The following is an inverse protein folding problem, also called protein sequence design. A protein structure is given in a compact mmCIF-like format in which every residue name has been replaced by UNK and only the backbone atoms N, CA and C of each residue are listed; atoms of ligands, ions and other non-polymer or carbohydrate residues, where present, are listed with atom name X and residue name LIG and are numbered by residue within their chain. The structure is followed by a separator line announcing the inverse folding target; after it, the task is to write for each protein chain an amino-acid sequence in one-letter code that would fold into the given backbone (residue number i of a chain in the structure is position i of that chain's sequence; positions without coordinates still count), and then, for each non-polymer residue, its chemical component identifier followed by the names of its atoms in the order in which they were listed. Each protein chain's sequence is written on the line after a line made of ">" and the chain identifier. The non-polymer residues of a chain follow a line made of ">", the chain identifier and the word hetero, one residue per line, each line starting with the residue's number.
data_IF_426386607345
#
_entry.id   IF_426386607345
#
_cell.length_a   1.000
_cell.length_b   1.000
_cell.length_c   1.000
_cell.angle_alpha   90.00
_cell.angle_beta   90.00
_cell.angle_gamma   90.00
#
_symmetry.space_group_name_H-M   'P 1'
#
loop_
_entity.id
_entity.type
_entity.pdbx_description
1 polymer ?
#
# COMPACT_ATOMS: atom_id res chain seq x y z
N UNK A 1 12.79 -14.44 -34.53
CA UNK A 1 11.82 -14.11 -32.79
C UNK A 1 10.60 -12.92 -33.21
N UNK A 2 9.33 -13.65 -33.35
CA UNK A 2 8.78 -12.58 -33.37
C UNK A 2 8.19 -11.43 -32.05
N UNK A 3 8.67 -10.55 -31.94
CA UNK A 3 7.71 -10.06 -31.08
C UNK A 3 6.69 -9.96 -30.93
N UNK A 4 6.18 -10.60 -29.48
CA UNK A 4 5.01 -10.79 -28.73
C UNK A 4 4.78 -9.12 -28.84
N UNK A 5 4.02 -8.62 -29.29
CA UNK A 5 3.25 -7.22 -28.96
C UNK A 5 3.44 -7.39 -27.23
N UNK A 6 3.20 -6.32 -26.92
CA UNK A 6 3.47 -6.30 -25.83
C UNK A 6 1.92 -6.30 -25.10
N UNK A 7 1.24 -7.28 -24.76
CA UNK A 7 -0.19 -7.32 -23.61
C UNK A 7 -0.37 -6.47 -22.92
N UNK A 8 -1.45 -5.90 -22.91
CA UNK A 8 -2.05 -4.62 -22.13
C UNK A 8 -1.57 -5.07 -20.86
N UNK A 9 -1.05 -4.46 -19.71
CA UNK A 9 -1.11 -4.94 -18.34
C UNK A 9 -2.25 -4.68 -17.98
N UNK A 10 -2.90 -5.46 -16.75
CA UNK A 10 -4.08 -5.47 -16.18
C UNK A 10 -3.60 -4.65 -15.18
N UNK A 11 -4.48 -3.69 -14.84
CA UNK A 11 -4.49 -3.21 -13.40
C UNK A 11 -6.17 -3.10 -12.81
N UNK A 12 -6.12 -3.09 -11.24
CA UNK A 12 -7.07 -3.10 -10.62
C UNK A 12 -7.02 -2.28 -9.45
N UNK A 13 -8.38 -2.43 -8.68
CA UNK A 13 -9.05 -2.58 -7.43
C UNK A 13 -9.00 -3.76 -7.18
N UNK A 14 -7.87 -4.62 -5.92
CA UNK A 14 -8.48 -6.00 -5.38
C UNK A 14 -9.04 -5.01 -3.70
N UNK A 15 -9.25 -4.39 -3.03
CA UNK A 15 -9.65 -3.93 -2.02
C UNK A 15 -10.16 -2.29 -1.86
N UNK A 16 -11.35 -2.10 -1.53
CA UNK A 16 -11.66 -1.33 -1.25
C UNK A 16 -12.70 -0.69 -0.19
N UNK A 17 -12.32 0.06 0.80
CA UNK A 17 -12.73 0.11 2.21
C UNK A 17 -12.54 2.04 2.69
N UNK A 18 -13.18 2.28 2.92
CA UNK A 18 -13.75 3.79 3.28
C UNK A 18 -14.03 3.86 4.53
N UNK A 19 -13.90 4.74 5.40
CA UNK A 19 -14.07 5.45 6.58
C UNK A 19 -15.47 6.46 6.62
N UNK A 20 -16.43 6.47 7.02
CA UNK A 20 -17.28 7.31 6.80
C UNK A 20 -18.29 7.42 7.94
N UNK A 21 -19.14 8.60 8.08
CA UNK A 21 -19.47 8.95 9.14
C UNK A 21 -20.62 8.70 8.76
N UNK A 22 -22.38 8.40 9.55
CA UNK A 22 -23.41 8.38 9.02
C UNK A 22 -24.27 9.60 9.58
N UNK A 23 -25.15 10.07 8.76
CA UNK A 23 -25.71 11.46 8.70
C UNK A 23 -26.68 10.97 10.40
N UNK A 24 -27.09 11.69 11.18
CA UNK A 24 -27.61 11.48 12.25
C UNK A 24 -29.40 11.18 12.12
N UNK A 25 -29.53 11.80 11.10
CA UNK A 25 -31.58 11.81 10.64
C UNK A 25 -31.47 10.52 10.09
N UNK A 26 -30.73 9.28 9.81
CA UNK A 26 -31.29 8.19 9.11
C UNK A 26 -30.49 7.11 9.96
N UNK A 27 -31.47 6.15 9.85
CA UNK A 27 -31.15 4.80 10.65
C UNK A 27 -30.24 3.93 9.31
N UNK A 28 -28.62 3.81 10.43
CA UNK A 28 -27.74 3.10 9.75
C UNK A 28 -27.84 1.10 10.20
N UNK A 29 -28.78 0.99 11.25
CA UNK A 29 -29.13 -0.64 11.69
C UNK A 29 -29.29 -1.45 10.61
N UNK A 30 -28.84 -2.61 10.59
CA UNK A 30 -29.16 -3.86 9.41
C UNK A 30 -30.98 -3.40 8.89
N UNK A 31 -31.06 -3.33 10.29
CA UNK A 31 -33.38 -3.15 10.12
C UNK A 31 -33.82 -1.78 9.10
N UNK A 32 -32.63 -0.70 10.22
CA UNK A 32 -33.11 0.42 8.93
C UNK A 32 -32.23 -0.06 7.40
N UNK A 33 -31.38 -0.52 7.19
CA UNK A 33 -31.05 -0.62 5.63
C UNK A 33 -32.27 -1.81 4.93
N UNK A 34 -33.14 -2.96 5.94
CA UNK A 34 -34.03 -3.38 5.26
C UNK A 34 -35.12 -2.88 5.06
N UNK A 35 -35.45 -1.69 5.82
CA UNK A 35 -36.53 -0.90 5.55
C UNK A 35 -36.48 -0.06 4.25
N UNK A 36 -35.33 0.02 3.69
CA UNK A 36 -34.98 0.28 2.23
C UNK A 36 -34.80 -0.39 1.19
N UNK A 37 -34.69 -1.63 1.68
CA UNK A 37 -35.06 -2.41 0.43
C UNK A 37 -33.85 -3.56 0.69
N UNK A 38 -32.73 -3.18 1.19
CA UNK A 38 -31.58 -4.34 1.00
C UNK A 38 -32.00 -5.78 1.79
N UNK A 39 -31.29 -6.31 1.17
CA UNK A 39 -30.82 -7.23 1.52
C UNK A 39 -29.88 -7.76 2.48
N UNK A 40 -30.33 -7.81 4.10
CA UNK A 40 -29.11 -7.81 5.03
C UNK A 40 -28.58 -9.25 5.47
N UNK A 41 -27.47 -9.64 5.53
CA UNK A 41 -26.71 -10.94 6.12
C UNK A 41 -26.31 -10.27 7.42
N UNK A 42 -26.34 -10.58 8.49
CA UNK A 42 -25.90 -9.92 9.71
C UNK A 42 -24.26 -11.08 10.47
N UNK A 43 -24.12 -10.75 11.09
CA UNK A 43 -22.74 -11.16 11.51
C UNK A 43 -23.60 -11.54 13.34
N UNK A 44 -22.72 -12.41 13.74
CA UNK A 44 -23.72 -12.13 15.43
C UNK A 44 -22.25 -11.45 16.11
N UNK A 45 -21.39 -11.08 15.68
CA UNK A 45 -20.04 -10.52 16.36
C UNK A 45 -19.78 -9.38 15.63
N UNK A 46 -19.28 -8.02 16.13
CA UNK A 46 -18.98 -7.02 15.34
C UNK A 46 -17.14 -7.16 15.35
N UNK A 47 -16.50 -6.41 15.17
CA UNK A 47 -14.88 -6.47 15.34
C UNK A 47 -14.19 -6.28 16.14
N UNK A 48 -13.20 -6.51 16.94
CA UNK A 48 -12.21 -5.12 18.44
C UNK A 48 -12.90 -3.77 18.67
N UNK A 49 -12.82 -2.89 17.18
CA UNK A 49 -13.29 -1.48 17.06
C UNK A 49 -15.05 -1.23 17.14
N UNK A 50 -15.97 -2.08 16.64
CA UNK A 50 -17.10 -1.76 15.97
C UNK A 50 -17.85 -3.18 16.67
N UNK A 51 -18.93 -2.23 17.01
CA UNK A 51 -20.07 -3.34 17.62
C UNK A 51 -20.79 -4.34 16.51
N UNK A 52 -21.03 -3.54 15.87
CA UNK A 52 -21.88 -4.03 14.76
C UNK A 52 -21.46 -4.51 13.30
N UNK A 53 -21.70 -5.65 13.10
CA UNK A 53 -20.95 -6.16 11.65
C UNK A 53 -22.03 -6.75 10.64
N UNK A 54 -22.56 -6.71 9.94
CA UNK A 54 -23.18 -6.84 8.59
C UNK A 54 -23.11 -6.52 7.09
N UNK A 55 -23.77 -7.51 6.32
CA UNK A 55 -23.00 -7.75 4.47
C UNK A 55 -24.75 -7.26 3.81
N UNK A 56 -24.58 -5.77 3.44
CA UNK A 56 -25.52 -5.51 2.06
C UNK A 56 -25.37 -6.73 0.89
N UNK A 57 -26.26 -7.35 0.69
CA UNK A 57 -26.57 -8.13 -0.55
C UNK A 57 -26.75 -7.72 -2.09
N UNK A 58 -26.94 -7.84 -3.31
CA UNK A 58 -26.97 -7.41 -4.31
C UNK A 58 -28.42 -8.30 -4.45
N UNK A 59 -28.94 -8.38 -5.67
CA UNK A 59 -30.51 -8.83 -6.04
C UNK A 59 -30.72 -10.02 -6.22
N UNK A 60 -28.80 -10.75 -6.41
CA UNK A 60 -29.01 -11.82 -6.54
C UNK A 60 -28.12 -12.71 -5.47
N UNK A 61 -28.17 -11.93 -4.26
CA UNK A 61 -28.08 -12.83 -3.06
C UNK A 61 -26.23 -12.29 -2.87
N UNK A 62 -25.35 -11.77 -3.42
CA UNK A 62 -24.27 -11.65 -3.14
C UNK A 62 -23.64 -10.75 -2.53
N UNK A 63 -22.85 -10.99 -1.63
CA UNK A 63 -22.16 -10.01 -1.11
C UNK A 63 -21.81 -8.90 -2.15
N UNK A 64 -22.37 -7.29 -1.53
CA UNK A 64 -22.03 -6.33 -2.19
C UNK A 64 -21.10 -4.70 -1.76
N UNK A 65 -22.16 -5.04 -0.60
CA UNK A 65 -21.10 -3.63 0.41
C UNK A 65 -20.93 -4.67 2.03
N UNK A 66 -19.91 -4.60 2.51
CA UNK A 66 -19.74 -4.93 4.17
C UNK A 66 -19.98 -3.78 5.34
N UNK A 67 -20.57 -2.99 5.99
CA UNK A 67 -20.88 -2.57 6.88
C UNK A 67 -20.00 -2.55 8.49
N UNK A 68 -19.10 -1.95 8.92
CA UNK A 68 -18.90 -2.08 10.43
C UNK A 68 -18.91 -0.67 10.93
N UNK A 69 -19.96 -0.28 11.78
CA UNK A 69 -20.28 0.30 12.88
C UNK A 69 -20.83 0.57 13.99
N UNK A 70 -20.87 1.51 14.83
CA UNK A 70 -21.38 1.56 16.50
C UNK A 70 -19.72 1.41 16.78
N UNK A 71 -19.28 2.40 17.35
CA UNK A 71 -17.83 1.75 17.71
C UNK A 71 -18.08 1.68 18.94
N UNK A 72 -16.85 0.51 19.26
CA UNK A 72 -16.96 0.68 20.89
C UNK A 72 -15.94 1.28 21.89
N UNK A 73 -16.42 1.45 23.33
CA UNK A 73 -15.71 2.55 23.75
C UNK A 73 -16.38 3.88 23.80
N UNK A 74 -17.25 4.31 23.02
CA UNK A 74 -18.08 5.89 23.20
C UNK A 74 -18.54 5.73 24.15
N UNK A 75 -19.34 4.46 25.05
CA UNK A 75 -19.46 4.95 26.23
C UNK A 75 -18.75 4.91 27.64
N UNK A 76 -17.57 4.42 27.66
CA UNK A 76 -16.94 4.44 28.69
C UNK A 76 -15.92 6.14 29.05
N UNK A 77 -16.08 6.84 28.35
CA UNK A 77 -15.45 8.06 28.48
C UNK A 77 -13.96 7.78 28.19
N UNK A 78 -13.54 6.91 27.86
CA UNK A 78 -12.31 6.42 28.25
C UNK A 78 -11.59 7.56 26.93
N UNK A 79 -10.51 8.47 27.39
CA UNK A 79 -9.96 9.78 26.93
C UNK A 79 -8.82 8.84 25.81
N UNK A 80 -9.14 7.89 24.91
CA UNK A 80 -8.38 7.08 23.60
C UNK A 80 -9.39 7.43 22.84
N UNK A 81 -10.85 7.03 22.52
CA UNK A 81 -11.88 6.85 21.38
C UNK A 81 -11.37 7.95 20.43
N UNK A 82 -10.80 7.18 19.28
CA UNK A 82 -10.64 8.09 17.79
C UNK A 82 -11.91 8.19 17.60
N UNK A 83 -12.31 7.35 17.70
CA UNK A 83 -13.67 7.28 16.75
C UNK A 83 -15.06 8.43 17.55
N UNK A 84 -15.49 8.67 16.81
CA UNK A 84 -17.47 9.28 16.71
C UNK A 84 -18.30 8.52 16.94
N UNK A 85 -19.59 9.51 17.55
CA UNK A 85 -20.70 8.64 17.34
C UNK A 85 -21.13 8.82 15.49
N UNK A 86 -21.75 7.54 15.05
CA UNK A 86 -21.68 7.79 13.57
C UNK A 86 -20.49 7.14 12.58
N UNK A 87 -19.68 6.75 13.27
CA UNK A 87 -18.43 6.44 12.69
C UNK A 87 -18.71 5.02 12.00
N UNK A 88 -18.07 4.76 11.24
CA UNK A 88 -18.53 3.57 10.57
C UNK A 88 -17.48 2.82 9.22
N UNK A 89 -17.15 1.84 9.25
CA UNK A 89 -16.69 1.83 7.91
C UNK A 89 -17.31 1.18 6.99
N UNK A 90 -17.19 0.92 5.37
CA UNK A 90 -17.98 0.62 4.59
C UNK A 90 -17.06 -0.22 3.69
N UNK A 91 -16.96 -1.38 3.35
CA UNK A 91 -15.94 -1.93 2.41
C UNK A 91 -16.65 -2.80 1.14
N UNK A 92 -16.29 -2.61 0.05
CA UNK A 92 -16.57 -2.69 -1.48
C UNK A 92 -16.21 -4.41 -1.41
N UNK A 93 -17.38 -5.34 -1.89
CA UNK A 93 -17.08 -6.63 -1.72
C UNK A 93 -16.13 -6.98 -3.07
N UNK A 94 -15.00 -7.94 -3.01
CA UNK A 94 -13.89 -7.96 -3.78
C UNK A 94 -14.50 -8.37 -5.59
N UNK A 95 -15.57 -8.75 -5.43
CA UNK A 95 -16.16 -9.49 -7.19
C UNK A 95 -16.86 -7.59 -7.40
N UNK A 96 -17.10 -6.72 -6.95
CA UNK A 96 -16.89 -5.72 -7.56
C UNK A 96 -16.13 -4.43 -7.93
N UNK A 97 -15.11 -4.61 -6.75
CA UNK A 97 -13.73 -4.30 -7.61
C UNK A 97 -13.16 -4.83 -8.76
N UNK A 98 -13.39 -5.24 -9.19
CA UNK A 98 -13.07 -6.20 -10.51
C UNK A 98 -13.95 -5.48 -11.64
N UNK A 99 -15.41 -4.88 -11.24
CA UNK A 99 -16.31 -4.03 -12.25
C UNK A 99 -15.21 -3.03 -13.13
N UNK A 100 -16.36 -2.68 -14.10
CA UNK A 100 -15.45 -1.50 -14.82
C UNK A 100 -15.21 -0.04 -14.30
N UNK A 101 -15.93 0.24 -13.21
CA UNK A 101 -15.52 1.25 -12.42
C UNK A 101 -16.20 1.04 -10.83
N UNK A 102 -15.48 0.26 -9.78
CA UNK A 102 -15.68 -0.11 -8.80
C UNK A 102 -15.46 1.61 -7.79
N UNK A 103 -14.98 2.37 -8.15
CA UNK A 103 -15.26 3.74 -7.61
C UNK A 103 -16.68 4.32 -7.63
N UNK A 104 -16.80 4.54 -9.40
CA UNK A 104 -18.58 4.69 -9.20
C UNK A 104 -19.69 3.98 -8.17
N UNK A 105 -19.42 2.90 -8.36
CA UNK A 105 -19.92 2.11 -7.29
C UNK A 105 -20.36 2.20 -5.49
N UNK A 106 -19.00 3.03 -5.64
CA UNK A 106 -18.95 2.62 -3.92
C UNK A 106 -19.49 4.62 -3.45
N UNK A 107 -19.20 5.46 -4.78
CA UNK A 107 -19.28 6.67 -4.58
C UNK A 107 -21.12 6.65 -4.57
N UNK A 108 -22.11 6.19 -5.70
CA UNK A 108 -23.07 5.62 -5.48
C UNK A 108 -23.88 5.20 -4.73
N UNK A 109 -23.66 4.14 -3.67
CA UNK A 109 -23.62 3.59 -2.71
C UNK A 109 -23.80 5.20 -1.59
N UNK A 110 -22.38 5.30 -1.21
CA UNK A 110 -22.13 6.76 0.14
C UNK A 110 -23.37 8.05 -0.76
N UNK A 111 -23.44 8.39 -1.30
CA UNK A 111 -24.47 9.47 -2.12
C UNK A 111 -26.29 9.12 -1.60
N UNK A 112 -26.44 8.06 -2.09
CA UNK A 112 -27.90 6.88 -1.85
C UNK A 112 -28.09 7.10 -0.58
N UNK A 113 -27.07 6.65 0.18
CA UNK A 113 -26.99 6.26 1.68
C UNK A 113 -27.19 7.31 2.27
N UNK A 114 -26.10 9.07 1.92
CA UNK A 114 -26.21 9.91 2.59
C UNK A 114 -24.77 10.17 3.04
N UNK A 115 -23.98 9.21 3.73
CA UNK A 115 -22.87 8.96 4.01
C UNK A 115 -21.68 10.41 3.51
N UNK A 116 -20.88 10.02 4.79
CA UNK A 116 -19.65 11.05 4.57
C UNK A 116 -18.37 10.60 4.61
N UNK A 117 -17.72 10.65 3.54
CA UNK A 117 -16.57 10.26 3.10
C UNK A 117 -15.38 11.01 4.19
N UNK A 118 -15.08 10.27 5.50
CA UNK A 118 -13.52 10.95 5.96
C UNK A 118 -12.43 11.11 5.35
N UNK A 119 -12.44 9.48 5.06
CA UNK A 119 -11.05 9.16 4.17
C UNK A 119 -11.31 7.22 3.58
N UNK A 120 -10.34 7.11 2.83
CA UNK A 120 -9.94 5.82 1.88
C UNK A 120 -9.25 4.98 3.10
N UNK A 121 -10.25 4.50 4.03
CA UNK A 121 -8.92 4.03 4.83
C UNK A 121 -8.19 2.34 4.38
N UNK A 122 -8.86 2.05 3.58
CA UNK A 122 -7.51 1.15 2.91
C UNK A 122 -8.10 1.10 1.11
N UNK A 123 -6.85 1.21 0.39
CA UNK A 123 -6.96 0.76 -1.12
C UNK A 123 -6.33 -0.37 -1.23
N UNK A 124 -6.49 -1.29 -2.30
CA UNK A 124 -5.61 -2.23 -2.40
C UNK A 124 -5.60 -2.30 -4.33
N UNK A 125 -4.34 -1.45 -4.61
CA UNK A 125 -4.25 -1.55 -6.07
C UNK A 125 -3.31 -2.67 -6.39
N UNK A 126 -3.45 -3.32 -7.76
CA UNK A 126 -3.31 -4.64 -8.43
C UNK A 126 -2.56 -4.03 -9.47
N UNK A 127 -1.25 -5.13 -9.86
CA UNK A 127 -1.38 -5.44 -11.52
C UNK A 127 -0.90 -6.83 -11.71
N UNK A 128 -1.92 -7.68 -13.00
CA UNK A 128 -1.45 -8.50 -12.90
C UNK A 128 -0.75 -8.69 -14.46
N UNK A 129 0.87 -9.36 -14.55
CA UNK A 129 1.73 -9.78 -15.75
C UNK A 129 2.35 -10.53 -16.09
N UNK A 130 2.68 -10.75 -17.06
CA UNK A 130 3.69 -12.41 -17.16
C UNK A 130 4.87 -11.66 -16.86
N UNK A 131 5.47 -11.10 -17.58
CA UNK A 131 7.15 -9.90 -17.39
C UNK A 131 6.83 -8.80 -17.12
N UNK A 132 8.06 -8.72 -16.42
CA UNK A 132 8.44 -6.45 -16.11
C UNK A 132 9.15 -6.35 -17.30
N UNK A 133 8.96 -5.21 -17.49
CA UNK A 133 9.13 -3.84 -18.61
C UNK A 133 10.67 -4.36 -19.01
N UNK A 134 11.48 -4.73 -18.25
CA UNK A 134 13.04 -5.07 -18.53
C UNK A 134 13.13 -6.44 -19.04
N UNK A 135 11.82 -7.19 -19.29
CA UNK A 135 12.04 -8.32 -19.55
C UNK A 135 12.65 -9.82 -18.92
N UNK A 136 12.77 -9.29 -17.32
CA UNK A 136 12.90 -10.11 -16.03
C UNK A 136 11.10 -10.96 -15.98
N UNK A 137 11.45 -12.16 -16.29
CA UNK A 137 10.16 -13.30 -15.18
C UNK A 137 10.09 -12.77 -13.80
N UNK A 138 8.88 -12.81 -13.47
CA UNK A 138 8.92 -12.26 -12.01
C UNK A 138 9.40 -13.57 -11.13
N UNK A 139 9.10 -15.23 -11.31
CA UNK A 139 9.58 -16.43 -10.84
C UNK A 139 11.18 -15.99 -10.36
N UNK A 140 11.92 -15.51 -11.77
CA UNK A 140 13.45 -15.19 -11.31
C UNK A 140 13.77 -14.24 -10.55
N UNK A 141 13.17 -12.93 -10.65
CA UNK A 141 12.81 -11.95 -9.22
C UNK A 141 12.59 -12.11 -8.59
N UNK A 142 11.57 -13.45 -7.87
CA UNK A 142 10.82 -13.76 -6.52
C UNK A 142 12.53 -14.20 -5.76
N UNK A 143 12.84 -15.51 -6.69
CA UNK A 143 13.77 -16.55 -6.53
C UNK A 143 15.23 -15.45 -6.15
N UNK A 144 15.60 -14.79 -6.98
CA UNK A 144 16.82 -13.89 -6.82
C UNK A 144 16.73 -13.15 -4.90
N UNK A 145 15.45 -12.58 -4.83
CA UNK A 145 15.51 -12.08 -3.63
C UNK A 145 15.18 -12.97 -2.37
N UNK A 146 14.72 -13.81 -2.82
CA UNK A 146 14.54 -15.12 -1.72
C UNK A 146 16.38 -15.86 -1.44
N UNK A 147 16.86 -15.99 -2.48
CA UNK A 147 18.44 -16.07 -1.93
C UNK A 147 19.59 -15.24 -1.97
N UNK A 148 19.07 -14.11 -2.13
CA UNK A 148 19.46 -13.15 -1.54
C UNK A 148 20.49 -12.31 -2.35
N UNK A 149 20.70 -12.68 -3.52
CA UNK A 149 21.08 -12.38 -4.68
C UNK A 149 20.79 -10.98 -4.99
N UNK A 150 19.19 -10.24 -4.99
CA UNK A 150 18.57 -8.57 -4.69
C UNK A 150 18.70 -8.87 -3.42
N UNK A 151 19.35 -7.80 -3.08
CA UNK A 151 19.31 -6.93 -1.67
C UNK A 151 19.12 -5.30 -1.80
N UNK A 152 17.87 -5.79 -1.43
CA UNK A 152 16.51 -4.09 -0.75
C UNK A 152 17.56 -3.19 -0.63
N UNK A 153 17.59 -2.12 -1.57
CA UNK A 153 17.56 -0.67 -0.99
C UNK A 153 17.22 -0.01 0.04
N UNK A 154 17.42 0.56 1.03
CA UNK A 154 17.11 1.42 2.13
C UNK A 154 15.58 0.65 3.23
N UNK A 155 16.49 -0.67 3.66
CA UNK A 155 15.50 -1.47 4.40
C UNK A 155 15.25 -0.93 5.43
N UNK A 156 14.87 -0.45 6.03
CA UNK A 156 13.83 -0.49 7.69
C UNK A 156 12.37 -1.50 7.70
N UNK A 157 12.01 -2.07 6.41
CA UNK A 157 11.50 -2.85 6.60
C UNK A 157 11.49 -4.71 6.61
N UNK A 158 10.67 -5.37 7.87
CA UNK A 158 10.37 -6.74 7.98
C UNK A 158 10.42 -7.41 6.30
N UNK A 159 10.96 -8.09 5.74
CA UNK A 159 10.84 -8.92 5.38
C UNK A 159 10.43 -10.54 5.33
N UNK A 160 8.68 -10.83 4.78
CA UNK A 160 8.57 -11.73 5.12
C UNK A 160 8.48 -12.53 3.53
N UNK A 161 9.17 -13.67 3.89
CA UNK A 161 8.81 -14.65 2.64
C UNK A 161 8.17 -15.53 3.53
N UNK A 162 6.95 -16.25 2.53
CA UNK A 162 6.41 -17.29 3.06
C UNK A 162 6.71 -18.48 2.97
N UNK A 163 6.86 -18.85 3.83
CA UNK A 163 7.37 -20.33 4.39
C UNK A 163 5.98 -21.17 4.25
N UNK A 164 5.52 -21.53 3.38
CA UNK A 164 4.38 -22.62 3.64
C UNK A 164 5.24 -23.60 3.95
N UNK A 165 5.08 -24.48 5.39
CA UNK A 165 5.16 -25.36 5.90
C UNK A 165 4.36 -26.60 5.01
N UNK A 166 3.81 -26.27 4.15
CA UNK A 166 3.22 -27.82 3.91
C UNK A 166 4.18 -27.64 1.92
N UNK A 167 4.77 -27.12 1.42
CA UNK A 167 4.42 -27.03 -0.02
C UNK A 167 6.31 -26.75 0.06
N UNK A 168 7.15 -27.72 -0.35
CA UNK A 168 8.71 -27.21 -0.76
C UNK A 168 8.76 -26.15 -1.96
N UNK A 169 7.74 -25.39 -2.25
CA UNK A 169 8.27 -23.82 -2.83
C UNK A 169 8.19 -22.83 -2.23
N UNK A 170 9.40 -22.27 -1.96
CA UNK A 170 10.03 -21.07 -1.20
C UNK A 170 10.03 -20.28 -2.00
N UNK A 171 9.46 -20.23 -3.22
CA UNK A 171 9.50 -19.41 -4.62
C UNK A 171 8.34 -18.35 -5.21
N UNK A 172 7.08 -18.66 -4.57
CA UNK A 172 6.13 -18.18 -5.73
C UNK A 172 5.57 -16.82 -4.83
N UNK A 173 5.90 -16.11 -3.52
CA UNK A 173 5.44 -14.67 -3.05
C UNK A 173 6.52 -14.12 -2.38
N UNK A 174 7.00 -12.69 -2.22
CA UNK A 174 7.54 -11.98 -1.46
C UNK A 174 6.86 -10.65 -1.03
N UNK A 175 7.07 -10.30 0.43
CA UNK A 175 5.87 -8.82 0.81
C UNK A 175 6.90 -8.29 1.87
N UNK A 176 6.70 -6.88 1.72
CA UNK A 176 7.17 -5.63 2.48
C UNK A 176 5.72 -4.85 3.09
N UNK A 177 6.29 -4.60 4.09
CA UNK A 177 5.47 -3.75 4.40
C UNK A 177 5.82 -4.02 5.93
N UNK A 178 5.75 -2.92 7.31
CA UNK A 178 5.22 -3.50 8.66
C UNK A 178 3.72 -3.24 9.09
N UNK A 179 3.50 -4.01 9.84
CA UNK A 179 1.93 -3.23 10.66
C UNK A 179 2.07 -1.85 10.41
N UNK A 180 1.17 -0.95 10.91
CA UNK A 180 1.43 0.38 10.38
C UNK A 180 1.96 1.49 9.38
N UNK A 181 2.77 0.68 8.69
CA UNK A 181 2.98 1.44 7.18
C UNK A 181 1.90 1.70 6.46
N UNK A 182 2.33 3.21 5.97
CA UNK A 182 1.23 3.61 4.87
C UNK A 182 0.95 2.76 3.75
N UNK A 183 2.11 2.20 3.18
CA UNK A 183 2.02 1.22 2.15
C UNK A 183 2.79 -0.04 2.36
N UNK A 184 1.93 -1.53 2.17
CA UNK A 184 2.45 -2.38 2.26
C UNK A 184 2.50 -3.35 0.56
N UNK A 185 3.50 -3.81 0.17
CA UNK A 185 3.46 -4.58 -1.36
C UNK A 185 3.69 -5.81 -1.39
N UNK A 186 3.21 -6.61 -1.82
CA UNK A 186 3.35 -8.06 -2.24
C UNK A 186 3.55 -8.46 -4.02
N UNK A 187 4.20 -9.25 -4.37
CA UNK A 187 4.37 -9.80 -5.32
C UNK A 187 4.17 -11.45 -5.31
N UNK A 188 3.49 -11.95 -6.28
CA UNK A 188 3.15 -13.73 -6.07
C UNK A 188 2.63 -14.15 -7.00
N UNK A 189 2.70 -15.28 -7.25
CA UNK A 189 2.11 -16.39 -8.64
C UNK A 189 0.69 -16.13 -8.46
N UNK A 190 -0.23 -15.22 -9.17
CA UNK A 190 -1.55 -15.31 -8.77
C UNK A 190 -2.14 -16.68 -9.58
N UNK A 191 -2.05 -17.29 -10.61
CA UNK A 191 -1.62 -18.49 -11.32
C UNK A 191 -2.18 -19.64 -10.20
N UNK A 192 -0.90 -19.53 -9.49
CA UNK A 192 -1.13 -20.60 -7.97
C UNK A 192 -1.88 -20.71 -7.00
N UNK A 193 -2.24 -19.02 -6.48
CA UNK A 193 -2.91 -19.05 -5.57
C UNK A 193 -4.18 -19.42 -6.24
N UNK A 194 -4.86 -19.13 -7.12
CA UNK A 194 -5.93 -19.13 -7.57
C UNK A 194 -6.34 -20.73 -7.20
N UNK A 195 -5.45 -21.43 -8.07
CA UNK A 195 -5.28 -23.20 -8.38
C UNK A 195 -5.71 -23.95 -6.72
N UNK A 196 -4.29 -23.21 -6.08
CA UNK A 196 -4.60 -23.54 -4.29
C UNK A 196 -5.34 -23.32 -3.40
N UNK A 197 -6.24 -22.21 -3.70
CA UNK A 197 -7.00 -21.84 -2.48
C UNK A 197 -8.74 -22.05 -2.59
N UNK A 198 -8.75 -22.93 -3.99
CA UNK A 198 -9.78 -23.47 -4.28
C UNK A 198 -11.33 -22.50 -4.75
N UNK A 199 -10.61 -21.23 -4.19
CA UNK A 199 -11.72 -20.00 -3.95
C UNK A 199 -11.99 -19.70 -5.62
N UNK A 200 -13.31 -20.20 -5.90
CA UNK A 200 -13.71 -20.02 -7.37
C UNK A 200 -13.83 -18.22 -7.46
N UNK A 201 -13.07 -17.68 -8.09
CA UNK A 201 -13.17 -16.45 -8.40
C UNK A 201 -13.16 -15.97 -9.94
N UNK A 202 -14.48 -16.51 -10.47
CA UNK A 202 -14.25 -16.14 -12.16
C UNK A 202 -13.94 -14.56 -12.90
N UNK A 203 -14.56 -13.75 -11.80
CA UNK A 203 -14.11 -12.40 -12.32
C UNK A 203 -12.95 -12.26 -13.03
N UNK A 204 -11.92 -12.61 -11.90
CA UNK A 204 -10.68 -12.15 -11.96
C UNK A 204 -10.28 -13.12 -13.34
N UNK A 205 -10.40 -13.84 -13.49
CA UNK A 205 -10.08 -15.05 -14.97
C UNK A 205 -10.99 -14.29 -15.85
N UNK A 206 -11.96 -13.70 -15.96
CA UNK A 206 -13.16 -13.11 -16.65
C UNK A 206 -12.32 -11.68 -16.95
N UNK A 207 -11.55 -10.78 -16.26
CA UNK A 207 -10.77 -10.01 -17.04
C UNK A 207 -9.50 -10.63 -17.23
N UNK A 208 -8.59 -11.51 -16.91
CA UNK A 208 -7.40 -12.18 -17.78
C UNK A 208 -7.96 -12.28 -19.05
N UNK A 209 -9.75 -12.85 -19.30
CA UNK A 209 -9.80 -13.41 -21.11
C UNK A 209 -10.07 -12.09 -21.82
N UNK A 210 -10.76 -10.76 -20.79
CA UNK A 210 -11.11 -10.24 -22.09
C UNK A 210 -9.71 -9.29 -22.04
N UNK A 211 -8.62 -9.45 -21.16
CA UNK A 211 -7.27 -8.70 -22.15
C UNK A 211 -6.44 -9.68 -22.84
N UNK A 212 -6.87 -11.26 -23.22
CA UNK A 212 -6.51 -12.01 -24.11
C UNK A 212 -5.22 -12.61 -23.61
N UNK A 213 -5.39 -12.82 -21.99
CA UNK A 213 -4.12 -14.20 -20.92
C UNK A 213 -4.82 -15.36 -21.34
N UNK A 214 -5.84 -15.28 -21.71
CA UNK A 214 -6.11 -16.85 -21.18
C UNK A 214 -7.74 -16.90 -22.40
N UNK A 215 -7.75 -17.77 -22.58
CA UNK A 215 -8.93 -18.28 -24.03
C UNK A 215 -10.24 -18.40 -23.77
N UNK A 216 -10.70 -19.22 -22.42
CA UNK A 216 -11.62 -19.89 -21.80
C UNK A 216 -11.01 -19.66 -19.84
N UNK A 217 -12.47 -19.50 -19.64
CA UNK A 217 -12.89 -19.57 -17.74
C UNK A 217 -12.21 -20.48 -17.39
N UNK A 218 -12.68 -22.05 -17.94
CA UNK A 218 -12.70 -22.59 -17.65
C UNK A 218 -11.15 -23.80 -17.20
N UNK A 219 -10.12 -23.24 -18.57
CA UNK A 219 -9.06 -24.02 -18.73
C UNK A 219 -7.73 -23.49 -17.79
N UNK A 220 -8.32 -22.54 -16.50
CA UNK A 220 -6.61 -22.62 -15.63
C UNK A 220 -6.52 -23.82 -15.13
N UNK A 221 -7.43 -24.95 -15.23
CA UNK A 221 -7.32 -26.29 -15.09
C UNK A 221 -6.50 -27.20 -15.54
N UNK A 222 -6.23 -27.37 -16.86
CA UNK A 222 -5.48 -28.06 -18.10
C UNK A 222 -4.08 -27.29 -18.41
N UNK A 223 -3.19 -28.20 -17.95
CA UNK A 223 -1.85 -28.07 -17.95
C UNK A 223 -1.23 -27.61 -18.95
N UNK A 224 -1.50 -27.45 -20.03
CA UNK A 224 -1.45 -27.45 -21.90
C UNK A 224 -1.30 -25.97 -22.06
N UNK A 225 -2.11 -24.85 -21.17
CA UNK A 225 -2.46 -23.57 -21.50
C UNK A 225 -1.78 -22.44 -20.58
N UNK A 226 -1.44 -23.01 -19.41
CA UNK A 226 -1.45 -22.27 -17.90
C UNK A 226 -0.14 -20.80 -18.42
N UNK A 227 -0.63 -19.77 -19.23
CA UNK A 227 0.10 -18.66 -18.59
C UNK A 227 0.35 -18.68 -17.15
N UNK A 228 1.22 -18.12 -16.70
CA UNK A 228 1.59 -17.82 -15.49
C UNK A 228 1.84 -16.31 -15.38
N UNK A 229 0.51 -16.03 -14.59
CA UNK A 229 -0.05 -14.51 -14.43
C UNK A 229 0.42 -14.63 -12.70
N UNK A 230 1.51 -13.44 -12.93
CA UNK A 230 2.05 -13.10 -11.36
C UNK A 230 0.88 -11.30 -10.98
N UNK A 231 0.76 -11.43 -9.38
CA UNK A 231 0.42 -9.95 -9.37
C UNK A 231 1.49 -9.27 -8.26
N UNK A 232 1.46 -7.66 -8.85
CA UNK A 232 2.11 -6.71 -7.55
C UNK A 232 0.77 -6.13 -6.99
N UNK A 233 0.22 -6.56 -5.55
CA UNK A 233 -0.52 -5.77 -5.12
C UNK A 233 -0.28 -4.95 -4.26
N UNK A 234 0.05 -3.12 -4.11
CA UNK A 234 0.09 -2.33 -3.25
C UNK A 234 -1.10 -1.56 -1.94
N UNK A 235 -1.01 -2.51 -1.00
CA UNK A 235 -2.02 -1.93 0.14
C UNK A 235 -1.71 -0.59 0.33
N UNK A 236 -2.49 0.23 0.62
CA UNK A 236 -2.67 1.63 0.67
C UNK A 236 -3.27 2.01 1.83
N UNK A 237 -2.74 2.49 2.30
CA UNK A 237 -3.53 2.48 4.23
C UNK A 237 -4.25 3.88 4.36
N UNK A 238 -5.29 3.83 5.31
CA UNK A 238 -5.73 5.60 5.72
C UNK A 238 -4.48 6.62 6.50
N UNK A 239 -3.69 6.36 6.79
CA UNK A 239 -3.13 7.03 6.97
C UNK A 239 -2.06 7.35 5.72
N UNK A 240 -1.92 7.24 4.32
CA UNK A 240 -1.54 8.32 3.75
C UNK A 240 -2.53 9.69 3.14
N UNK A 241 -1.46 10.65 3.05
CA UNK A 241 -2.51 12.24 2.69
C UNK A 241 -2.49 12.32 1.40
N UNK A 242 -1.91 11.89 0.35
CA UNK A 242 -1.82 12.49 -1.10
C UNK A 242 -0.65 12.04 -1.56
N UNK A 243 -0.22 11.92 -2.71
CA UNK A 243 0.44 12.11 -3.57
C UNK A 243 1.41 13.20 -3.77
N UNK A 244 2.48 13.74 -3.63
CA UNK A 244 3.44 14.77 -3.66
C UNK A 244 3.77 14.84 -5.08
N UNK A 245 3.84 15.69 -6.32
CA UNK A 245 4.97 15.69 -7.30
C UNK A 245 5.21 17.40 -7.34
N UNK A 246 6.68 17.35 -8.09
CA UNK A 246 7.36 18.80 -7.85
C UNK A 246 6.92 19.07 -9.50
N UNK A 247 6.43 20.51 -9.63
CA UNK A 247 6.68 21.10 -10.95
C UNK A 247 8.11 22.38 -11.16
N UNK A 248 8.21 23.30 -11.76
CA UNK A 248 8.12 24.30 -11.93
C UNK A 248 7.65 25.07 -11.90
N UNK A 249 7.70 26.42 -11.09
CA UNK A 249 7.07 27.28 -11.65
C UNK A 249 7.26 28.53 -12.08
N UNK A 250 6.62 29.23 -12.41
CA UNK A 250 6.95 30.45 -13.49
C UNK A 250 8.35 31.03 -13.67
N UNK A 251 9.07 31.23 -12.09
CA UNK A 251 10.46 31.85 -12.06
C UNK A 251 11.29 30.42 -12.38
N UNK A 252 11.24 29.09 -12.62
CA UNK A 252 12.02 28.25 -12.78
C UNK A 252 12.26 27.05 -11.77
N UNK A 253 12.06 27.37 -10.47
CA UNK A 253 11.94 27.03 -9.12
C UNK A 253 10.97 25.39 -9.28
N UNK A 254 11.57 24.77 -8.50
CA UNK A 254 10.69 23.49 -8.10
C UNK A 254 9.89 23.88 -6.79
N UNK A 255 8.38 23.50 -7.06
CA UNK A 255 7.13 24.28 -6.40
C UNK A 255 6.38 22.34 -6.10
N UNK A 256 6.85 21.81 -4.85
CA UNK A 256 6.11 20.46 -4.81
C UNK A 256 4.42 21.28 -4.52
N UNK A 257 3.49 19.94 -5.29
CA UNK A 257 2.08 20.34 -4.85
C UNK A 257 1.74 18.44 -4.11
N UNK A 258 0.37 18.78 -3.66
CA UNK A 258 -0.15 17.64 -2.79
C UNK A 258 -1.14 17.45 -4.07
N UNK A 259 -1.34 16.52 -4.67
CA UNK A 259 -2.97 15.68 -5.21
C UNK A 259 -3.36 14.66 -3.44
N UNK A 260 -4.45 14.98 -3.15
CA UNK A 260 -5.16 14.89 -1.40
C UNK A 260 -5.28 13.30 -2.20
N UNK A 261 -5.36 12.40 -1.04
CA UNK A 261 -5.37 10.82 -1.80
C UNK A 261 -6.94 10.50 -1.30
N UNK A 262 -7.95 10.98 -2.69
CA UNK A 262 -9.38 10.96 -2.76
C UNK A 262 -9.54 9.54 -3.67
N UNK A 263 -10.88 9.32 -4.15
CA UNK A 263 -11.01 8.03 -4.62
C UNK A 263 -11.25 8.59 -6.24
N UNK A 264 -11.36 10.01 -6.93
CA UNK A 264 -11.31 10.07 -7.94
C UNK A 264 -9.58 9.84 -8.29
N UNK A 265 -9.04 10.11 -7.95
CA UNK A 265 -7.39 9.68 -8.04
C UNK A 265 -7.60 8.11 -8.22
N UNK A 266 -8.26 6.99 -8.41
CA UNK A 266 -8.37 5.80 -8.79
C UNK A 266 -9.35 5.69 -9.73
N UNK A 267 -10.50 6.45 -10.01
CA UNK A 267 -11.76 6.00 -10.56
C UNK A 267 -11.29 5.67 -12.21
N UNK A 268 -9.97 6.02 -12.62
CA UNK A 268 -9.89 6.05 -13.85
C UNK A 268 -8.41 4.90 -14.15
N UNK A 269 -9.16 4.12 -15.03
CA UNK A 269 -7.60 3.14 -15.34
C UNK A 269 -5.87 3.84 -15.08
N UNK A 270 -5.52 5.16 -16.11
CA UNK A 270 -4.95 5.78 -15.88
C UNK A 270 -4.26 6.38 -14.48
N UNK A 271 -5.40 6.67 -13.90
CA UNK A 271 -5.15 6.98 -12.20
C UNK A 271 -4.56 5.92 -11.19
N UNK A 272 -5.17 4.67 -12.20
CA UNK A 272 -4.39 3.17 -11.22
C UNK A 272 -2.72 3.09 -11.82
N UNK A 273 -2.83 3.00 -13.25
CA UNK A 273 -1.19 2.99 -13.90
C UNK A 273 -0.52 4.38 -13.18
N UNK A 274 -0.86 5.03 -12.81
CA UNK A 274 0.03 6.23 -12.27
C UNK A 274 0.33 5.48 -11.11
N UNK A 275 -0.41 5.61 -10.31
CA UNK A 275 -0.49 5.17 -8.64
C UNK A 275 0.83 4.07 -8.61
N UNK A 276 0.65 2.70 -9.42
CA UNK A 276 1.21 1.76 -9.45
C UNK A 276 2.84 2.12 -9.87
N UNK A 277 2.52 2.29 -10.93
CA UNK A 277 4.06 2.83 -12.12
C UNK A 277 4.82 3.86 -11.17
N UNK A 278 4.48 4.78 -10.23
CA UNK A 278 5.44 5.55 -9.26
C UNK A 278 5.70 4.68 -8.30
N UNK A 279 5.11 3.53 -7.60
CA UNK A 279 4.99 3.00 -6.37
C UNK A 279 6.20 2.12 -6.84
N UNK A 280 6.03 1.02 -7.78
CA UNK A 280 7.14 -0.20 -8.20
C UNK A 280 8.70 0.49 -8.06
N UNK A 281 9.21 1.33 -8.92
CA UNK A 281 10.76 1.94 -8.74
C UNK A 281 10.95 2.07 -7.22
N UNK A 282 10.08 2.64 -6.70
CA UNK A 282 10.48 2.32 -5.08
C UNK A 282 10.89 1.08 -4.10
N UNK A 283 9.56 0.75 -4.33
CA UNK A 283 9.22 -0.96 -4.04
C UNK A 283 10.30 -2.09 -4.72
N UNK A 284 10.68 -1.79 -5.64
CA UNK A 284 11.25 -3.06 -6.80
C UNK A 284 12.39 -2.39 -7.32
N UNK A 285 13.62 -1.53 -5.86
CA UNK A 285 14.93 -1.08 -6.31
C UNK A 285 15.86 -2.29 -4.90
N UNK A 286 16.80 -2.65 -5.93
CA UNK A 286 17.86 -3.76 -5.21
C UNK A 286 19.30 -3.38 -6.08
N UNK A 287 20.09 -4.00 -4.66
CA UNK A 287 21.37 -4.39 -5.22
C UNK A 287 21.41 -5.75 -5.39
N UNK A 288 22.72 -5.70 -6.39
CA UNK A 288 22.90 -6.78 -7.26
C UNK A 288 23.84 -7.68 -6.30
N UNK A 289 23.62 -8.38 -5.59
CA UNK A 289 24.97 -8.44 -4.52
C UNK A 289 25.70 -9.61 -5.66
N UNK A 290 27.35 -9.05 -5.28
CA UNK A 290 27.98 -10.07 -6.16
C UNK A 290 29.31 -11.01 -5.04
N UNK A 291 29.70 -11.71 -4.92
CA UNK A 291 30.62 -12.21 -4.02
C UNK A 291 31.73 -11.85 -4.02
N UNK A 292 32.42 -11.38 -2.76
CA UNK A 292 33.36 -10.52 -2.50
C UNK A 292 33.41 -9.07 -2.91
N UNK A 293 32.09 -8.56 -3.61
CA UNK A 293 32.17 -7.45 -3.35
C UNK A 293 31.40 -6.56 -2.04
N UNK A 294 31.80 -5.37 -1.59
CA UNK A 294 31.46 -4.55 -0.70
C UNK A 294 29.93 -3.83 -1.34
N UNK A 295 29.33 -4.16 -0.49
CA UNK A 295 27.53 -3.73 -0.45
C UNK A 295 27.03 -2.24 -1.14
N UNK A 296 28.34 -1.45 -0.85
CA UNK A 296 28.33 -0.15 -1.38
C UNK A 296 28.48 -0.24 -3.39
N UNK A 297 29.43 -1.25 -3.63
CA UNK A 297 29.74 -1.49 -5.16
C UNK A 297 28.80 -1.74 -5.68
N UNK A 298 28.01 -2.65 -5.79
CA UNK A 298 27.05 -3.48 -6.01
C UNK A 298 26.11 -2.72 -6.50
N UNK A 299 25.80 -2.89 -8.25
CA UNK A 299 24.73 -2.37 -9.02
C UNK A 299 23.50 -2.70 -8.87
N UNK A 300 22.96 -1.22 -9.24
CA UNK A 300 21.48 -1.01 -8.77
C UNK A 300 20.77 -1.84 -9.84
N UNK A 301 19.69 -2.40 -9.59
CA UNK A 301 18.16 -2.89 -10.20
C UNK A 301 17.30 -2.05 -9.97
N UNK A 302 16.50 -1.35 -10.62
CA UNK A 302 15.32 -0.96 -10.82
C UNK A 302 14.25 -1.94 -11.45
N UNK A 303 13.15 -2.28 -11.35
CA UNK A 303 12.03 -2.69 -11.83
C UNK A 303 10.97 -2.52 -12.21
N UNK A 304 10.78 -2.45 -13.09
CA UNK A 304 9.61 -1.44 -14.06
C UNK A 304 8.09 -2.50 -14.80
N UNK A 305 7.26 -2.02 -14.27
CA UNK A 305 6.43 -2.76 -14.76
C UNK A 305 5.54 -2.14 -16.60
N UNK A 306 5.68 -0.46 -16.37
CA UNK A 306 4.78 0.19 -17.32
C UNK A 306 6.25 0.90 -18.00
N UNK A 307 5.91 0.81 -19.44
CA UNK A 307 7.40 1.70 -19.90
C UNK A 307 6.77 3.22 -19.75
N UNK A 308 7.73 4.15 -19.84
CA UNK A 308 7.67 5.54 -19.53
C UNK A 308 6.71 6.47 -20.33
N UNK A 309 6.26 5.83 -21.25
CA UNK A 309 5.26 6.51 -21.87
C UNK A 309 3.58 5.92 -21.44
N UNK A 310 4.13 5.37 -20.53
CA UNK A 310 2.38 4.96 -20.08
C UNK A 310 1.83 5.58 -18.90
N UNK A 311 2.71 6.39 -18.26
CA UNK A 311 2.63 7.27 -16.89
C UNK A 311 3.13 8.08 -16.48
N UNK A 312 2.67 9.23 -15.93
CA UNK A 312 3.08 10.71 -15.49
C UNK A 312 4.29 10.40 -14.58
N UNK A 313 5.06 10.04 -13.95
CA UNK A 313 6.74 10.14 -13.35
C UNK A 313 6.63 11.32 -11.97
N UNK A 314 7.60 11.00 -11.20
CA UNK A 314 7.72 11.99 -9.85
C UNK A 314 6.63 12.07 -9.16
N UNK A 315 5.58 11.22 -8.80
CA UNK A 315 4.29 11.18 -8.09
C UNK A 315 5.05 10.37 -6.63
N UNK A 316 5.03 10.44 -5.78
CA UNK A 316 5.51 9.92 -4.45
C UNK A 316 3.82 10.08 -3.26
N UNK A 317 3.73 8.77 -2.59
CA UNK A 317 3.28 8.86 -1.56
C UNK A 317 3.21 9.56 -0.54
N UNK A 318 2.58 10.16 0.43
CA UNK A 318 3.25 10.53 1.81
C UNK A 318 2.21 10.74 2.65
N UNK A 319 2.32 10.35 3.95
CA UNK A 319 1.45 11.12 4.94
C UNK A 319 1.70 12.34 5.54
N UNK A 320 2.50 12.97 5.04
CA UNK A 320 2.90 14.57 5.48
C UNK A 320 1.83 15.16 4.47
N UNK A 321 1.00 16.72 5.68
CA UNK A 321 0.09 16.98 4.50
C UNK A 321 1.07 18.34 3.86
N UNK A 322 0.82 18.56 3.01
CA UNK A 322 1.68 19.66 2.72
C UNK A 322 1.38 21.18 3.60
N UNK A 323 2.97 21.27 3.84
CA UNK A 323 3.27 22.39 5.05
C UNK A 323 4.53 23.15 4.85
N UNK A 324 4.85 22.68 3.23
CA UNK A 324 6.10 23.38 2.75
C UNK A 324 7.69 22.63 4.06
N UNK A 325 7.38 22.24 4.94
CA UNK A 325 8.29 21.18 5.75
C UNK A 325 8.98 20.49 5.26
N UNK A 326 10.27 20.83 5.39
CA UNK A 326 11.57 20.48 4.58
C UNK A 326 11.43 19.19 5.89
N UNK A 327 11.77 18.41 5.33
CA UNK A 327 11.75 16.94 6.66
C UNK A 327 12.90 17.09 7.14
N UNK A 328 11.86 17.42 8.47
CA UNK A 328 12.97 17.27 9.92
C UNK A 328 13.00 15.58 10.18
N UNK A 329 13.12 14.78 9.01
CA UNK A 329 13.35 13.14 9.28
C UNK A 329 14.74 13.00 9.56
N UNK A 330 15.35 13.69 9.06
CA UNK A 330 16.86 13.25 9.10
C UNK A 330 16.96 13.51 10.85
N UNK A 331 16.52 14.68 11.46
CA UNK A 331 16.74 14.97 12.70
C UNK A 331 16.50 13.93 14.11
N UNK A 332 15.42 13.47 13.38
CA UNK A 332 14.32 12.47 14.61
C UNK A 332 14.91 11.14 14.30
N UNK A 333 15.72 10.48 13.44
CA UNK A 333 16.17 9.32 12.88
C UNK A 333 17.59 10.02 13.34
N UNK A 334 17.94 10.86 13.16
CA UNK A 334 19.80 11.03 13.88
C UNK A 334 19.41 10.90 15.67
N UNK A 335 18.24 11.54 16.00
CA UNK A 335 18.00 11.82 17.33
C UNK A 335 17.74 10.21 18.01
N UNK A 336 16.82 9.31 16.93
CA UNK A 336 17.04 7.83 17.75
C UNK A 336 18.08 7.66 18.21
N UNK A 337 18.85 7.23 16.78
CA UNK A 337 20.22 6.51 16.60
C UNK A 337 21.15 7.22 17.63
N UNK A 338 21.08 8.73 17.88
CA UNK A 338 21.60 9.47 19.14
C UNK A 338 21.41 8.48 20.18
N UNK A 339 19.77 8.49 20.55
CA UNK A 339 19.51 7.70 22.29
C UNK A 339 19.76 6.42 22.09
N UNK A 340 19.92 5.57 20.77
CA UNK A 340 20.04 4.19 21.17
C UNK A 340 21.63 3.84 21.24
N UNK A 341 22.51 5.09 21.28
CA UNK A 341 24.28 4.94 21.28
C UNK A 341 24.01 5.37 23.00
N UNK A 342 23.42 6.59 22.89
CA UNK A 342 23.54 6.63 24.46
C UNK A 342 22.68 5.57 25.49
N UNK A 343 21.85 4.81 25.06
CA UNK A 343 21.65 3.59 26.32
C UNK A 343 22.66 2.39 26.04
N UNK A 344 23.00 2.54 24.92
CA UNK A 344 23.72 1.04 24.65
C UNK A 344 25.13 1.23 25.68
N UNK A 345 25.62 2.61 25.69
CA UNK A 345 26.91 2.97 26.20
C UNK A 345 26.72 2.82 27.80
N UNK A 346 25.36 3.45 28.23
CA UNK A 346 25.25 3.39 30.04
C UNK A 346 25.09 2.40 29.89
N UNK A 347 24.35 1.01 29.00
CA UNK A 347 24.29 -0.69 29.30
C UNK A 347 25.70 -0.94 30.14
N UNK A 348 26.66 -0.42 29.06
CA UNK A 348 28.00 -1.22 28.96
C UNK A 348 28.63 -0.89 30.26
N UNK A 349 28.36 0.68 30.94
CA UNK A 349 29.20 1.38 31.85
C UNK A 349 28.32 1.00 32.87
N UNK A 350 27.56 0.30 33.05
CA UNK A 350 26.84 0.10 34.17
C UNK A 350 25.71 1.32 35.02
N UNK A 351 25.58 1.91 34.13
CA UNK A 351 24.53 3.11 34.60
C UNK A 351 25.53 4.21 34.81
N UNK A 352 26.76 4.58 34.67
CA UNK A 352 27.52 5.51 35.37
C UNK A 352 28.15 6.38 34.06
N UNK A 353 27.90 7.75 33.65
CA UNK A 353 27.76 8.48 32.83
C UNK A 353 29.62 8.57 32.50
N UNK A 354 29.87 7.58 31.26
CA UNK A 354 31.51 8.02 30.42
C UNK A 354 32.03 9.19 29.87
N UNK A 355 33.11 9.86 30.72
CA UNK A 355 33.12 11.04 30.16
C UNK A 355 33.64 10.87 28.31
N UNK A 356 34.12 10.01 27.91
CA UNK A 356 34.50 9.69 26.62
C UNK A 356 33.18 9.96 25.74
N UNK A 357 31.93 9.57 26.31
CA UNK A 357 30.67 9.29 25.64
C UNK A 357 30.18 11.07 25.33
N UNK A 358 30.80 11.82 26.49
CA UNK A 358 30.18 13.89 26.50
C UNK A 358 31.01 14.07 25.13
N UNK A 359 32.17 13.47 25.15
CA UNK A 359 33.05 13.95 23.70
C UNK A 359 32.34 13.79 22.71
N UNK A 360 31.88 12.47 22.48
CA UNK A 360 31.20 11.66 21.13
C UNK A 360 30.23 12.65 20.88
N UNK A 361 29.31 12.84 21.90
CA UNK A 361 28.10 13.54 22.32
C UNK A 361 28.37 14.91 21.50
N UNK A 362 29.45 16.06 21.95
CA UNK A 362 29.58 17.13 21.72
C UNK A 362 30.07 17.00 20.20
N UNK A 363 30.73 16.16 19.90
CA UNK A 363 31.40 16.33 18.29
C UNK A 363 30.53 16.05 17.23
N UNK A 364 29.24 14.93 17.77
CA UNK A 364 28.01 14.91 16.70
C UNK A 364 27.52 15.88 17.01
N UNK A 365 26.99 16.75 17.71
CA UNK A 365 26.01 17.70 18.01
C UNK A 365 27.21 18.60 17.07
N UNK A 366 28.45 19.16 17.14
CA UNK A 366 28.96 20.16 16.09
C UNK A 366 29.14 19.86 14.76
N UNK A 367 29.04 18.36 14.17
CA UNK A 367 29.41 17.69 13.25
C UNK A 367 27.56 17.65 12.41
N UNK A 368 26.58 17.96 13.09
CA UNK A 368 25.41 18.11 12.81
C UNK A 368 24.93 19.43 12.78
N UNK A 369 25.10 20.86 13.90
CA UNK A 369 25.28 22.09 13.31
C UNK A 369 25.86 22.53 12.13
N UNK A 370 27.20 22.05 12.14
CA UNK A 370 28.03 22.51 10.73
C UNK A 370 27.55 21.85 8.95
N UNK A 371 26.67 20.20 9.60
CA UNK A 371 25.62 20.03 8.46
C UNK A 371 24.46 20.61 8.31
N UNK A 372 23.62 21.20 9.19
CA UNK A 372 22.49 22.19 9.09
C UNK A 372 23.11 23.53 8.84
N UNK A 373 24.19 23.71 9.41
CA UNK A 373 24.22 25.58 9.00
C UNK A 373 24.65 25.39 7.16
N UNK A 374 25.58 24.64 7.16
CA UNK A 374 25.72 24.60 5.57
C UNK A 374 24.36 24.14 4.62
N UNK A 375 23.37 23.88 4.90
CA UNK A 375 22.08 23.61 4.04
C UNK A 375 21.10 24.31 4.53
N UNK A 376 21.22 24.70 5.63
CA UNK A 376 19.81 26.04 5.83
C UNK A 376 20.28 27.47 5.85
N UNK A 377 21.60 27.62 5.82
CA UNK A 377 22.31 29.27 6.42
C UNK A 377 22.28 29.01 8.17
N UNK A 378 22.91 30.43 7.97
CA UNK A 378 22.89 30.41 9.89
C UNK A 378 21.48 30.55 10.57
N UNK A 379 21.25 30.05 11.54
CA UNK A 379 19.70 29.80 11.83
C UNK A 379 19.98 30.87 13.28
N UNK A 380 20.20 31.99 12.72
CA UNK A 380 20.49 33.28 13.74
C UNK A 380 19.35 34.23 13.71
N UNK A 381 18.50 34.06 12.68
CA UNK A 381 17.21 34.88 12.47
C UNK A 381 15.06 33.45 13.00
N UNK A 382 15.59 32.65 13.83
CA UNK A 382 14.62 32.06 14.32
C UNK A 382 14.59 32.46 15.90
N UNK A 383 14.60 33.14 16.72
CA UNK A 383 14.11 33.59 17.90
C UNK A 383 13.34 34.57 18.10
#
# INVERSE_FOLDING_TARGET
>A
MVRRESRERIVGIDWLELYVNESPRRDYSADGFRSRGYSVRERDYGTKTMKEMFTLLDERGNPFIEVRRNPRGLDTGASQTVYQEGDAYIKLANMYCYDENPVALINEFVRREKLHIKKIYRIDLFTDFEIFDSGDKPANVVRRIVNHTYSKINQSHRRTSGEDTWTECLDNWVSWGRQGSMVSTKIYDKTKELKETGMHKPYIIEKWRRAGYVDDVTNLTRERQAVQMWRIEFSIKGNAKGWIYVDKNESGDNEPHLLEHTLELYASRQGIVNAIANLVPHYFRFKIYEEGKRKSLCRDKVLFIFADSEYEKGYRLTNEGDTGRVRHVDIEDDTIALNHLIKAKMKLYGGEFDPQLTDIITKLAQRLDKKYSRQYGDATDIF
#
